data_IF_607537176193
#
_entry.id   IF_607537176193
#
_cell.length_a   1.000
_cell.length_b   1.000
_cell.length_c   1.000
_cell.angle_alpha   90.00
_cell.angle_beta   90.00
_cell.angle_gamma   90.00
#
_symmetry.space_group_name_H-M   'P 1'
#
loop_
_entity.id
_entity.type
_entity.pdbx_description
1 polymer ?
#
# COMPACT_ATOMS: atom_id res chain seq x y z
N UNK A 1 -16.43 25.69 -24.62
CA UNK A 1 -15.46 25.86 -24.49
C UNK A 1 -14.67 24.65 -23.78
N UNK A 2 -13.46 24.14 -24.72
CA UNK A 2 -12.63 23.17 -24.64
C UNK A 2 -11.85 23.57 -23.23
N UNK A 3 -11.74 23.02 -22.01
CA UNK A 3 -10.52 23.26 -21.03
C UNK A 3 -9.31 22.97 -21.54
N UNK A 4 -8.49 23.84 -21.52
CA UNK A 4 -7.15 23.45 -21.54
C UNK A 4 -6.85 22.60 -20.89
N UNK A 5 -5.78 21.61 -21.13
CA UNK A 5 -5.06 20.91 -20.18
C UNK A 5 -4.06 21.71 -19.09
N UNK A 6 -3.94 21.36 -18.40
CA UNK A 6 -3.52 22.23 -17.29
C UNK A 6 -2.11 21.70 -16.74
N UNK A 7 -1.38 22.56 -16.95
CA UNK A 7 0.15 21.97 -16.94
C UNK A 7 0.14 20.82 -15.59
N UNK A 8 1.22 19.65 -15.93
CA UNK A 8 1.12 18.58 -14.74
C UNK A 8 1.76 17.08 -15.54
N UNK A 9 2.00 16.44 -14.61
CA UNK A 9 2.61 15.21 -14.52
C UNK A 9 1.30 14.52 -15.31
N UNK A 10 1.62 13.64 -16.44
CA UNK A 10 0.62 12.77 -17.26
C UNK A 10 1.16 11.40 -18.08
N UNK A 11 0.56 9.95 -18.18
CA UNK A 11 1.06 9.17 -18.96
C UNK A 11 1.45 9.34 -19.83
N UNK A 12 2.61 9.26 -20.36
CA UNK A 12 3.04 9.52 -21.97
C UNK A 12 3.10 7.89 -22.54
N UNK A 13 2.38 6.74 -22.02
CA UNK A 13 2.07 5.50 -23.06
C UNK A 13 2.98 4.50 -22.76
N UNK A 14 4.04 5.08 -21.95
CA UNK A 14 4.74 3.85 -22.10
C UNK A 14 5.33 3.59 -21.05
N UNK A 15 4.45 3.80 -19.89
CA UNK A 15 4.62 3.87 -18.79
C UNK A 15 5.55 4.49 -17.45
N UNK A 16 6.21 5.60 -18.48
CA UNK A 16 6.36 6.67 -17.54
C UNK A 16 5.90 8.40 -17.50
N UNK A 17 5.94 8.86 -16.58
CA UNK A 17 4.84 10.28 -16.28
C UNK A 17 5.62 10.97 -17.24
N UNK A 18 5.31 12.23 -17.98
CA UNK A 18 6.22 13.27 -18.47
C UNK A 18 5.08 14.51 -18.50
N UNK A 19 6.07 15.69 -18.52
CA UNK A 19 5.91 16.69 -18.49
C UNK A 19 4.85 17.76 -19.04
N UNK A 20 3.55 18.10 -19.09
CA UNK A 20 2.87 19.05 -19.88
C UNK A 20 3.38 20.21 -18.94
N UNK A 21 3.57 21.10 -20.06
CA UNK A 21 3.73 22.53 -19.69
C UNK A 21 2.72 23.44 -19.53
N UNK A 22 1.19 23.27 -20.21
CA UNK A 22 0.31 23.86 -20.43
C UNK A 22 0.19 23.92 -21.95
N UNK A 23 1.38 24.09 -22.80
CA UNK A 23 1.14 24.14 -24.41
C UNK A 23 1.86 22.83 -25.13
N UNK A 24 2.85 22.39 -24.30
CA UNK A 24 3.94 21.32 -25.45
C UNK A 24 3.97 20.14 -23.69
N UNK A 25 4.19 19.40 -24.32
CA UNK A 25 5.37 18.12 -23.59
C UNK A 25 7.02 18.87 -23.62
N UNK A 26 7.33 18.82 -22.05
CA UNK A 26 8.72 18.66 -21.93
C UNK A 26 9.64 17.61 -22.25
N UNK A 27 10.65 17.71 -22.55
CA UNK A 27 11.77 16.53 -22.20
C UNK A 27 11.80 15.92 -20.65
N UNK A 28 11.15 16.36 -19.67
CA UNK A 28 10.82 15.88 -18.44
C UNK A 28 9.96 14.56 -18.33
N UNK A 29 10.74 13.69 -17.82
CA UNK A 29 10.31 12.30 -17.71
C UNK A 29 10.29 11.78 -15.78
N UNK A 30 9.59 11.16 -15.65
CA UNK A 30 9.92 10.30 -14.55
C UNK A 30 9.36 9.07 -15.06
N UNK A 31 10.45 8.51 -14.58
CA UNK A 31 10.61 6.50 -15.16
C UNK A 31 9.95 6.14 -13.43
N UNK A 32 9.19 5.36 -13.21
CA UNK A 32 8.69 4.90 -12.18
C UNK A 32 9.20 2.87 -12.19
N UNK A 33 10.22 3.05 -12.83
CA UNK A 33 10.67 1.58 -12.82
C UNK A 33 11.98 1.99 -12.00
N UNK A 34 12.27 0.58 -11.45
CA UNK A 34 13.46 -0.14 -10.01
C UNK A 34 14.57 1.21 -10.23
N UNK A 35 14.27 2.05 -9.84
CA UNK A 35 15.01 3.18 -9.34
C UNK A 35 14.68 4.44 -10.13
N UNK A 36 14.13 5.27 -8.39
CA UNK A 36 13.90 6.81 -8.97
C UNK A 36 15.35 7.58 -9.08
N UNK A 37 15.45 8.47 -11.05
CA UNK A 37 16.50 8.77 -10.98
C UNK A 37 15.52 10.12 -11.49
N UNK A 38 15.63 11.23 -10.20
CA UNK A 38 14.90 12.51 -11.06
C UNK A 38 16.10 13.61 -11.91
N UNK A 39 16.20 13.89 -12.56
CA UNK A 39 16.81 14.72 -13.56
C UNK A 39 15.78 16.24 -14.00
N UNK A 40 16.68 17.47 -13.72
CA UNK A 40 15.96 18.08 -13.73
C UNK A 40 17.36 19.57 -14.09
N UNK A 41 16.61 20.17 -15.33
CA UNK A 41 17.59 20.74 -16.03
C UNK A 41 16.53 22.67 -15.50
N UNK A 42 16.98 23.34 -14.55
CA UNK A 42 16.32 24.84 -14.57
C UNK A 42 14.87 25.29 -14.40
N UNK A 43 14.83 26.36 -13.56
CA UNK A 43 14.20 26.99 -12.46
C UNK A 43 13.43 28.07 -13.44
N UNK A 44 11.77 28.33 -13.37
CA UNK A 44 11.63 29.76 -13.13
C UNK A 44 10.74 29.68 -11.71
N UNK A 45 10.73 30.76 -10.99
CA UNK A 45 10.16 30.38 -9.42
C UNK A 45 8.50 30.88 -9.59
N UNK A 46 8.33 29.36 -9.35
CA UNK A 46 6.68 29.73 -8.99
C UNK A 46 6.18 29.70 -7.24
N UNK A 47 5.39 30.50 -6.97
CA UNK A 47 4.99 30.55 -5.91
C UNK A 47 4.74 29.29 -5.28
N UNK A 48 5.44 29.21 -3.78
CA UNK A 48 5.59 27.70 -2.81
C UNK A 48 4.20 27.24 -2.79
N UNK A 49 4.30 25.86 -3.26
CA UNK A 49 3.35 25.14 -2.80
C UNK A 49 2.90 25.29 -1.32
N UNK A 50 1.68 25.41 -1.21
CA UNK A 50 0.85 25.64 -0.14
C UNK A 50 1.00 24.43 0.88
N UNK A 51 1.56 24.66 2.31
CA UNK A 51 1.55 23.60 3.30
C UNK A 51 0.20 22.89 3.42
N UNK A 52 0.46 21.36 3.66
CA UNK A 52 -0.66 20.46 3.36
C UNK A 52 -0.58 19.03 3.44
N UNK A 53 -1.83 18.34 3.21
CA UNK A 53 -1.72 17.12 3.35
C UNK A 53 -2.20 16.73 1.63
N UNK A 54 -1.64 15.68 0.64
CA UNK A 54 -1.14 15.72 0.17
C UNK A 54 -0.68 13.95 -0.26
N UNK A 55 -1.28 13.28 -1.26
CA UNK A 55 -1.48 11.40 -1.96
C UNK A 55 0.11 11.44 -1.85
N UNK A 56 0.56 10.13 -1.53
CA UNK A 56 1.98 9.67 -1.36
C UNK A 56 1.91 8.68 -2.49
N UNK A 57 0.76 8.39 -3.26
CA UNK A 57 1.05 7.19 -4.04
C UNK A 57 1.11 6.19 -3.84
N UNK A 58 1.05 5.99 -2.60
CA UNK A 58 0.64 4.65 -2.29
C UNK A 58 -0.76 4.46 -1.09
N UNK A 59 -2.00 5.28 -1.46
CA UNK A 59 -2.90 5.48 -0.19
C UNK A 59 -2.99 6.25 0.82
N UNK A 60 -1.86 6.43 1.13
CA UNK A 60 -1.76 7.68 2.30
C UNK A 60 -1.22 8.91 1.60
N UNK A 61 -1.88 9.99 2.56
CA UNK A 61 -1.30 11.11 2.52
C UNK A 61 0.11 11.10 3.40
N UNK A 62 0.89 12.26 2.74
CA UNK A 62 1.91 13.15 3.65
C UNK A 62 1.79 14.28 3.30
N UNK A 63 2.79 15.08 4.75
CA UNK A 63 2.65 16.13 4.77
C UNK A 63 4.05 17.03 4.51
N UNK A 64 3.27 17.90 3.23
CA UNK A 64 4.21 19.21 2.86
C UNK A 64 4.36 20.57 3.98
N UNK A 65 5.47 20.56 4.12
CA UNK A 65 5.30 22.10 5.26
C UNK A 65 5.63 23.46 4.55
N UNK A 66 5.31 23.71 3.09
CA UNK A 66 5.87 24.57 2.49
C UNK A 66 7.37 24.78 1.58
N UNK A 67 8.00 23.80 1.88
CA UNK A 67 9.69 23.51 1.92
C UNK A 67 10.19 22.17 2.12
N UNK A 68 9.54 20.93 2.67
CA UNK A 68 9.42 19.81 1.96
C UNK A 68 8.54 19.04 2.77
N UNK A 69 8.40 17.63 2.40
CA UNK A 69 7.57 16.79 2.64
C UNK A 69 8.00 16.47 4.48
N UNK A 70 7.62 16.32 5.07
CA UNK A 70 7.72 15.58 6.66
C UNK A 70 7.78 14.19 6.76
N UNK A 71 7.41 13.71 8.12
CA UNK A 71 7.49 12.21 8.44
C UNK A 71 6.28 11.80 8.98
N UNK A 72 5.66 13.22 8.62
CA UNK A 72 3.73 13.07 9.00
C UNK A 72 3.12 12.09 7.75
N UNK A 73 2.64 11.26 7.81
CA UNK A 73 1.82 10.70 7.15
C UNK A 73 0.06 10.11 8.18
N UNK A 74 -1.07 9.82 7.32
CA UNK A 74 -1.99 9.59 7.75
C UNK A 74 -3.33 8.35 6.47
N UNK A 75 -4.08 7.97 6.71
CA UNK A 75 -4.85 7.46 5.81
C UNK A 75 -5.91 8.81 5.06
N UNK A 76 -6.38 8.35 4.09
CA UNK A 76 -7.02 9.45 3.03
C UNK A 76 -8.58 9.48 3.61
N UNK A 77 -9.30 8.85 4.46
CA UNK A 77 -10.41 9.40 5.05
C UNK A 77 -11.66 7.39 5.15
N UNK A 78 -11.47 6.81 4.16
CA UNK A 78 -12.08 5.80 4.13
C UNK A 78 -11.82 4.29 4.95
N UNK A 79 -11.46 4.86 6.61
CA UNK A 79 -10.25 3.59 6.89
C UNK A 79 -11.46 2.93 7.82
N UNK A 80 -11.19 1.25 7.25
CA UNK A 80 -11.59 0.25 8.56
C UNK A 80 -10.51 -0.19 8.41
N UNK A 81 -10.34 -0.49 10.22
CA UNK A 81 -8.83 -0.75 10.98
C UNK A 81 -9.45 -1.74 11.92
N UNK A 82 -8.36 -3.10 11.62
CA UNK A 82 -8.21 -4.43 12.63
C UNK A 82 -7.10 -4.74 12.92
N UNK A 83 -6.79 -5.15 14.40
CA UNK A 83 -5.47 -5.40 14.33
C UNK A 83 -4.39 -4.56 13.73
N UNK A 84 -4.29 -3.44 13.57
CA UNK A 84 -2.91 -2.61 12.56
C UNK A 84 -3.08 -2.76 11.33
N UNK A 85 -4.17 -3.34 10.83
CA UNK A 85 -4.19 -3.47 9.30
C UNK A 85 -5.46 -2.56 8.83
N UNK A 86 -4.90 -1.66 8.01
CA UNK A 86 -5.51 -0.36 8.01
C UNK A 86 -6.01 -0.77 5.86
N UNK A 87 -7.40 -0.48 5.81
CA UNK A 87 -7.67 -0.90 4.38
C UNK A 87 -8.12 0.70 4.44
N UNK A 88 -7.74 1.42 3.19
CA UNK A 88 -8.24 2.64 2.73
C UNK A 88 -8.34 2.52 0.76
N UNK A 89 -9.61 2.44 0.71
CA UNK A 89 -9.74 2.63 -0.69
C UNK A 89 -9.06 1.31 -1.54
N UNK A 90 -8.40 1.49 -2.61
CA UNK A 90 -7.96 0.52 -3.42
C UNK A 90 -6.83 0.16 -2.62
N UNK A 91 -5.91 0.60 -1.68
CA UNK A 91 -5.02 0.03 -0.97
C UNK A 91 -4.93 -0.77 0.58
N UNK A 92 -4.78 -1.64 0.75
CA UNK A 92 -4.70 -2.41 2.43
C UNK A 92 -2.84 -1.70 3.05
N UNK A 93 -3.15 -1.81 4.38
CA UNK A 93 -1.67 -1.42 4.97
C UNK A 93 -1.58 -2.16 6.16
N UNK A 94 0.03 -2.29 6.52
CA UNK A 94 0.07 -3.16 7.68
C UNK A 94 1.62 -2.15 8.25
N UNK A 95 1.93 -1.19 9.24
CA UNK A 95 2.41 -0.23 9.82
C UNK A 95 2.88 0.61 8.49
N UNK A 96 4.09 0.70 8.09
CA UNK A 96 4.57 1.23 6.93
C UNK A 96 4.45 0.23 5.81
N UNK A 97 4.18 -0.80 5.81
CA UNK A 97 3.73 -1.42 4.62
C UNK A 97 2.43 -1.14 3.65
N UNK A 98 2.15 -0.90 2.02
CA UNK A 98 1.50 -0.76 1.53
C UNK A 98 1.10 -1.37 0.14
N UNK A 99 0.11 -2.05 -0.07
CA UNK A 99 0.20 -2.83 -1.61
C UNK A 99 -1.54 -2.53 -1.99
N UNK A 100 -1.78 -2.86 -3.02
CA UNK A 100 -2.95 -3.10 -3.93
C UNK A 100 -3.95 -3.90 -3.33
N UNK A 101 -4.72 -3.52 -3.00
CA UNK A 101 -6.40 -4.34 -1.81
C UNK A 101 -6.39 -5.98 -3.43
N UNK A 102 -6.28 -5.14 -4.67
CA UNK A 102 -6.87 -5.86 -5.85
C UNK A 102 -5.72 -7.40 -5.88
N UNK A 103 -6.65 -8.78 -5.67
CA UNK A 103 -4.80 -9.97 -5.58
C UNK A 103 -4.84 -10.22 -4.25
N UNK A 104 -5.33 -9.63 -3.39
CA UNK A 104 -5.10 -9.80 -1.68
C UNK A 104 -6.23 -11.04 -1.73
N UNK A 105 -5.08 -12.20 -1.04
CA UNK A 105 -6.54 -12.82 0.02
C UNK A 105 -6.28 -12.83 1.25
N UNK A 106 -7.52 -12.62 2.20
CA UNK A 106 -7.27 -12.37 3.44
C UNK A 106 -7.90 -13.89 4.08
N UNK A 107 -7.38 -14.64 5.28
CA UNK A 107 -7.92 -15.56 6.16
C UNK A 107 -7.78 -15.50 7.73
N UNK A 108 -8.80 -16.10 8.37
CA UNK A 108 -8.58 -16.26 9.89
C UNK A 108 -8.46 -17.87 10.26
N UNK A 109 -7.57 -17.81 10.76
CA UNK A 109 -7.41 -19.49 10.78
C UNK A 109 -6.42 -19.46 12.09
N UNK A 110 -5.83 -20.92 12.47
CA UNK A 110 -4.66 -21.18 13.57
C UNK A 110 -3.45 -20.57 12.44
N UNK A 111 -2.64 -20.99 13.47
CA UNK A 111 -1.25 -20.56 12.50
C UNK A 111 -0.35 -21.81 12.30
N UNK A 112 -0.94 -23.18 12.63
CA UNK A 112 -0.56 -24.31 12.47
C UNK A 112 -1.10 -24.44 10.68
N UNK A 113 -2.45 -24.13 10.12
CA UNK A 113 -3.33 -24.06 9.07
C UNK A 113 -2.93 -22.94 8.49
N UNK A 114 -2.47 -21.76 8.60
CA UNK A 114 -2.21 -20.68 7.53
C UNK A 114 -0.72 -20.97 7.60
N UNK A 115 0.75 -21.81 8.60
CA UNK A 115 1.65 -21.77 7.98
C UNK A 115 1.84 -23.15 6.95
N UNK A 116 0.61 -23.61 6.79
CA UNK A 116 0.95 -24.81 5.33
C UNK A 116 0.09 -24.20 4.05
N UNK A 117 -0.42 -22.98 4.31
CA UNK A 117 -0.78 -22.72 3.40
C UNK A 117 -0.18 -22.41 1.89
N UNK A 118 0.06 -22.63 0.85
CA UNK A 118 1.04 -22.17 -0.09
C UNK A 118 1.25 -20.76 -0.34
N UNK A 119 0.61 -19.82 -0.61
CA UNK A 119 0.97 -18.76 -0.27
C UNK A 119 1.53 -17.75 0.55
N UNK A 120 1.49 -18.05 1.66
CA UNK A 120 2.12 -18.01 3.09
C UNK A 120 3.72 -18.36 3.43
N UNK A 121 3.55 -20.10 2.79
CA UNK A 121 4.81 -20.61 2.65
C UNK A 121 5.78 -20.22 1.75
N UNK A 122 5.19 -19.46 0.65
CA UNK A 122 5.91 -19.37 -0.59
C UNK A 122 6.64 -18.03 -0.16
N UNK A 123 5.81 -16.80 0.33
CA UNK A 123 6.04 -15.70 0.88
C UNK A 123 7.19 -15.79 1.93
N UNK A 124 6.99 -16.38 2.78
CA UNK A 124 8.09 -16.87 3.90
C UNK A 124 9.29 -17.53 3.80
N UNK A 125 9.47 -17.98 2.63
CA UNK A 125 10.94 -18.54 2.09
C UNK A 125 11.28 -17.79 0.67
N UNK A 126 10.30 -17.10 0.12
CA UNK A 126 10.79 -15.80 -0.45
C UNK A 126 11.17 -14.86 0.64
N UNK A 127 11.57 -14.74 1.87
CA UNK A 127 11.34 -13.35 2.93
C UNK A 127 10.46 -12.28 2.43
N UNK A 128 9.55 -12.97 2.27
CA UNK A 128 8.61 -11.34 2.26
C UNK A 128 7.52 -11.74 2.80
N UNK A 129 7.26 -12.37 4.29
CA UNK A 129 6.51 -12.59 5.13
C UNK A 129 6.68 -11.19 5.92
N UNK A 130 5.35 -10.67 6.67
CA UNK A 130 5.76 -9.36 7.49
C UNK A 130 4.78 -9.63 8.25
N UNK A 131 4.93 -8.52 9.88
CA UNK A 131 3.96 -8.43 11.00
C UNK A 131 4.13 -7.18 11.25
N UNK A 132 3.60 -7.02 12.44
CA UNK A 132 3.12 -5.57 12.88
C UNK A 132 4.49 -4.52 13.02
N UNK A 133 5.25 -5.61 13.08
CA UNK A 133 6.65 -5.23 13.79
C UNK A 133 7.81 -5.15 12.44
N UNK A 134 7.34 -4.88 11.18
CA UNK A 134 8.31 -5.35 10.11
C UNK A 134 8.23 -6.77 9.61
N UNK A 135 9.32 -7.21 8.70
CA UNK A 135 10.03 -8.22 8.20
C UNK A 135 9.82 -9.63 9.67
N UNK A 136 9.12 -10.46 9.19
CA UNK A 136 9.20 -11.80 10.07
C UNK A 136 9.76 -12.87 9.42
N UNK A 137 11.06 -13.46 10.08
CA UNK A 137 11.25 -14.67 9.49
C UNK A 137 10.68 -15.92 9.68
N UNK A 138 10.41 -16.72 8.63
CA UNK A 138 10.34 -18.11 9.32
C UNK A 138 10.33 -18.91 10.62
N UNK A 139 11.42 -18.71 10.90
CA UNK A 139 12.18 -19.14 12.47
C UNK A 139 11.05 -18.64 13.43
N UNK A 140 10.84 -16.83 13.22
CA UNK A 140 10.56 -16.35 13.94
C UNK A 140 9.09 -16.71 14.15
N UNK A 141 8.10 -16.80 13.05
CA UNK A 141 6.93 -17.66 12.93
C UNK A 141 6.78 -18.95 13.75
N UNK A 142 7.79 -19.83 13.07
CA UNK A 142 7.23 -20.89 14.12
C UNK A 142 7.70 -20.88 16.26
N UNK A 143 8.06 -19.37 16.36
CA UNK A 143 7.64 -19.50 18.12
C UNK A 143 6.39 -19.73 18.37
N UNK A 144 5.47 -19.04 17.87
CA UNK A 144 3.98 -18.23 17.94
C UNK A 144 3.63 -20.09 18.58
N UNK A 145 2.43 -19.92 19.13
CA UNK A 145 1.63 -21.12 19.57
C UNK A 145 0.94 -21.30 18.27
N UNK A 146 0.91 -22.48 17.99
CA UNK A 146 0.48 -23.30 16.84
C UNK A 146 -0.90 -23.08 16.64
N UNK A 147 -1.47 -23.19 17.52
CA UNK A 147 -3.50 -22.83 18.42
C UNK A 147 -3.81 -21.60 18.27
N UNK A 148 -2.79 -20.68 17.99
CA UNK A 148 -3.28 -19.45 17.98
C UNK A 148 -3.88 -19.23 16.73
N UNK A 149 -5.37 -17.99 17.02
CA UNK A 149 -5.73 -17.43 15.96
C UNK A 149 -4.65 -16.45 14.87
N UNK A 150 -4.12 -16.22 14.12
CA UNK A 150 -3.73 -15.39 13.28
C UNK A 150 -5.15 -14.82 11.92
N UNK A 151 -4.84 -13.28 11.46
CA UNK A 151 -4.93 -13.17 10.20
C UNK A 151 -4.05 -12.56 9.59
N UNK A 152 -4.15 -13.90 8.50
CA UNK A 152 -3.10 -13.81 7.37
C UNK A 152 -3.73 -12.45 5.89
N UNK A 153 -3.03 -12.16 5.14
CA UNK A 153 -3.01 -11.25 4.00
C UNK A 153 -1.96 -11.79 3.17
N UNK A 154 -2.65 -12.37 2.19
CA UNK A 154 -1.13 -12.93 1.35
C UNK A 154 -1.71 -12.43 -0.35
N UNK A 155 -0.50 -11.80 -1.13
CA UNK A 155 -0.68 -11.38 -2.07
C UNK A 155 -0.10 -12.40 -3.01
N UNK A 156 0.27 -12.10 -4.24
CA UNK A 156 1.54 -13.07 -5.08
C UNK A 156 2.74 -12.68 -4.44
N UNK A 157 3.20 -11.94 -4.30
CA UNK A 157 4.74 -11.60 -3.90
C UNK A 157 4.59 -11.88 -2.60
N UNK A 158 3.85 -11.24 -1.66
CA UNK A 158 4.21 -11.13 0.19
C UNK A 158 3.18 -11.68 0.68
N UNK A 159 3.21 -11.70 2.29
CA UNK A 159 2.38 -12.33 3.19
C UNK A 159 2.31 -11.53 4.29
N UNK A 160 1.33 -10.86 4.81
CA UNK A 160 1.37 -10.12 6.20
C UNK A 160 0.59 -11.30 6.94
N UNK A 161 0.59 -11.07 8.34
CA UNK A 161 0.35 -12.02 9.45
C UNK A 161 0.30 -10.89 10.65
N UNK A 162 -0.96 -10.64 11.54
CA UNK A 162 -1.65 -10.22 12.32
C UNK A 162 -2.55 -11.15 13.56
N UNK A 163 -2.43 -10.57 14.67
CA UNK A 163 -2.65 -11.45 15.49
C UNK A 163 -4.75 -10.45 16.17
N UNK A 164 -5.24 -11.20 15.75
CA UNK A 164 -6.77 -10.64 16.17
C UNK A 164 -6.72 -10.55 18.00
N UNK A 165 -7.19 -9.44 18.65
CA UNK A 165 -7.73 -9.56 19.86
C UNK A 165 -8.00 -10.26 20.73
N UNK A 166 -7.86 -10.97 21.69
CA UNK A 166 -8.29 -12.51 22.33
C UNK A 166 -9.71 -12.36 22.51
N UNK A 167 -10.21 -13.24 21.96
CA UNK A 167 -11.64 -13.65 21.85
C UNK A 167 -12.18 -13.08 21.01
N UNK A 168 -11.82 -12.55 20.13
CA UNK A 168 -12.70 -11.64 18.83
C UNK A 168 -12.66 -12.31 17.47
N UNK A 169 -12.71 -13.41 17.20
CA UNK A 169 -12.71 -14.22 16.52
C UNK A 169 -13.81 -13.72 15.09
N UNK A 170 -14.90 -13.73 15.71
CA UNK A 170 -15.71 -12.76 15.24
C UNK A 170 -15.29 -11.58 14.31
N UNK A 171 -15.05 -11.10 15.03
CA UNK A 171 -14.16 -9.65 14.35
C UNK A 171 -13.16 -9.78 13.57
N UNK A 172 -12.52 -10.62 13.63
CA UNK A 172 -11.63 -11.27 12.79
C UNK A 172 -12.05 -11.50 11.33
N UNK A 173 -12.98 -12.48 11.47
CA UNK A 173 -13.63 -13.35 10.52
C UNK A 173 -14.17 -12.16 9.32
N UNK A 174 -15.38 -11.10 10.03
CA UNK A 174 -16.47 -10.23 9.28
C UNK A 174 -14.92 -9.17 8.80
N UNK A 175 -13.73 -8.85 9.24
CA UNK A 175 -12.49 -7.82 8.73
C UNK A 175 -11.93 -8.95 7.45
N UNK A 176 -11.61 -10.27 7.71
CA UNK A 176 -11.23 -10.86 6.49
C UNK A 176 -12.10 -10.78 5.43
N UNK A 177 -13.12 -11.10 5.09
CA UNK A 177 -14.51 -11.48 4.42
C UNK A 177 -14.44 -9.95 4.12
N UNK A 178 -14.42 -9.02 4.56
CA UNK A 178 -14.57 -7.77 4.13
C UNK A 178 -13.49 -7.02 2.77
N UNK A 179 -11.87 -7.80 3.43
CA UNK A 179 -11.19 -7.52 2.82
C UNK A 179 -11.04 -8.39 1.24
N UNK A 180 -11.24 -9.72 1.36
CA UNK A 180 -11.87 -9.96 0.47
C UNK A 180 -12.91 -9.38 0.00
N UNK A 181 -14.05 -9.15 -0.17
CA UNK A 181 -15.23 -8.51 -1.28
C UNK A 181 -14.69 -7.29 -1.83
N UNK A 182 -13.74 -6.24 -0.65
CA UNK A 182 -12.90 -5.41 -1.53
C UNK A 182 -12.22 -5.41 -2.59
N UNK A 183 -11.28 -6.88 -2.34
CA UNK A 183 -10.40 -6.93 -3.56
C UNK A 183 -10.88 -7.64 -4.34
N UNK A 184 -12.27 -8.34 -4.56
CA UNK A 184 -13.26 -8.89 -5.43
C UNK A 184 -13.21 -7.53 -6.51
N UNK A 185 -13.83 -6.66 -5.87
CA UNK A 185 -14.69 -5.06 -6.03
C UNK A 185 -13.63 -4.61 -7.13
N UNK A 186 -12.23 -4.36 -6.31
CA UNK A 186 -11.24 -3.68 -6.99
C UNK A 186 -10.61 -4.69 -8.44
N UNK A 187 -10.52 -5.74 -8.01
CA UNK A 187 -10.22 -6.77 -9.35
C UNK A 187 -11.10 -6.49 -10.79
N UNK A 188 -12.42 -5.96 -10.35
CA UNK A 188 -13.62 -6.18 -11.64
C UNK A 188 -13.81 -4.69 -11.98
N UNK A 189 -13.14 -3.75 -11.61
CA UNK A 189 -12.88 -2.28 -11.90
C UNK A 189 -11.71 -1.65 -13.08
#
# INVERSE_FOLDING_TARGET
>A
MVAAVEPGWYDDGTGAMRWWDGSRWTEDFADFGFGVELRTSAVPASAPTAAGWYDDGRGRMRWWDGRRWTAQSRFSGGEQAYAGVVVDGRWIHLGELSQPIAGVVAVVDSLERIGKRPGFSRAAHAKALFGPRGRLAWRQFGRFDRRALGLAIESADQAWITFPPAGDEAGARRFASWITASADHYRNR
#
